data_IF_900186156018
#
_entry.id   IF_900186156018
#
_cell.length_a   1.000
_cell.length_b   1.000
_cell.length_c   1.000
_cell.angle_alpha   90.00
_cell.angle_beta   90.00
_cell.angle_gamma   90.00
#
_symmetry.space_group_name_H-M   'P 1'
#
loop_
_entity.id
_entity.type
_entity.pdbx_description
1 polymer ?
#
# COMPACT_ATOMS: atom_id res chain seq x y z
N UNK A 1 23.55 24.53 -21.74
CA UNK A 1 24.23 24.54 -20.72
C UNK A 1 24.92 24.23 -19.57
N UNK A 2 24.59 24.25 -18.64
CA UNK A 2 24.19 23.41 -17.55
C UNK A 2 24.86 21.58 -18.10
N UNK A 3 23.96 21.04 -18.53
CA UNK A 3 23.85 19.64 -18.86
C UNK A 3 25.21 19.24 -19.30
N UNK A 4 25.78 20.34 -20.19
CA UNK A 4 26.63 19.77 -21.32
C UNK A 4 27.88 20.18 -20.42
N UNK A 5 27.95 20.90 -19.53
CA UNK A 5 29.44 21.42 -18.59
C UNK A 5 29.08 20.19 -17.32
N UNK A 6 27.95 19.69 -16.91
CA UNK A 6 28.01 18.36 -16.10
C UNK A 6 28.66 17.34 -17.00
N UNK A 7 28.53 17.10 -18.29
CA UNK A 7 28.79 15.69 -19.10
C UNK A 7 30.17 15.76 -18.82
N UNK A 8 30.85 17.43 -19.61
CA UNK A 8 32.04 17.32 -19.52
C UNK A 8 33.23 16.93 -18.60
N UNK A 9 32.57 17.05 -17.20
CA UNK A 9 33.31 17.36 -15.85
C UNK A 9 32.68 15.60 -14.93
N UNK A 10 31.56 15.17 -16.48
CA UNK A 10 31.01 13.67 -15.62
C UNK A 10 32.06 12.52 -15.61
N UNK A 11 32.29 11.69 -14.10
CA UNK A 11 32.97 10.36 -14.35
C UNK A 11 31.97 9.42 -14.12
N UNK A 12 32.20 8.37 -15.01
CA UNK A 12 31.49 7.49 -14.84
C UNK A 12 31.13 6.68 -13.48
N UNK A 13 29.98 6.87 -12.97
CA UNK A 13 30.34 5.92 -11.41
C UNK A 13 28.91 5.82 -11.35
N UNK A 14 28.64 4.12 -10.09
CA UNK A 14 26.97 3.73 -9.80
C UNK A 14 26.78 4.43 -8.73
N UNK A 15 25.31 5.44 -8.24
CA UNK A 15 24.90 6.18 -7.52
C UNK A 15 23.86 5.29 -6.84
N UNK A 16 22.80 5.44 -5.63
CA UNK A 16 21.72 5.25 -5.02
C UNK A 16 20.98 6.69 -5.42
N UNK A 17 19.95 6.03 -5.30
CA UNK A 17 18.80 7.33 -5.84
C UNK A 17 17.56 7.17 -4.82
N UNK A 18 16.93 7.54 -4.33
CA UNK A 18 17.38 9.36 -3.41
C UNK A 18 19.10 8.28 -2.98
N UNK A 19 19.80 9.41 -2.80
CA UNK A 19 21.19 9.74 -1.60
C UNK A 19 20.76 9.60 -0.43
N UNK A 20 19.82 9.85 0.07
CA UNK A 20 19.44 10.25 1.38
C UNK A 20 17.96 9.81 1.61
N UNK A 21 18.08 9.25 2.82
CA UNK A 21 16.53 9.02 3.71
C UNK A 21 16.49 9.56 4.74
N UNK A 22 16.07 10.73 5.17
CA UNK A 22 15.47 11.92 6.08
C UNK A 22 14.36 11.79 6.61
N UNK A 23 13.73 11.47 7.88
CA UNK A 23 12.33 11.15 8.62
C UNK A 23 11.97 12.23 8.95
N UNK A 24 13.28 13.12 9.01
CA UNK A 24 13.16 14.52 9.55
C UNK A 24 13.00 16.22 8.72
N UNK A 25 12.75 15.99 7.37
CA UNK A 25 12.74 16.39 6.28
C UNK A 25 11.26 16.12 5.73
N UNK A 26 10.14 16.94 5.90
CA UNK A 26 8.77 16.99 5.69
C UNK A 26 8.93 18.19 4.78
N UNK A 27 7.64 18.31 3.62
CA UNK A 27 7.05 17.07 3.39
C UNK A 27 7.96 16.13 2.48
N UNK A 28 9.03 16.04 1.95
CA UNK A 28 9.44 15.44 1.27
C UNK A 28 10.11 14.27 0.94
N UNK A 29 10.22 13.67 2.26
CA UNK A 29 10.13 12.00 3.04
C UNK A 29 9.05 11.38 3.07
N UNK A 30 7.93 12.60 2.83
CA UNK A 30 6.78 11.61 3.58
C UNK A 30 6.48 10.15 2.50
N UNK A 31 5.90 9.35 3.05
CA UNK A 31 5.37 9.05 4.37
C UNK A 31 5.77 8.93 5.80
N UNK A 32 7.13 8.81 5.49
CA UNK A 32 8.23 8.46 6.51
C UNK A 32 8.55 9.17 7.78
N UNK A 33 8.59 10.72 6.90
CA UNK A 33 8.68 11.90 8.25
C UNK A 33 7.47 12.32 8.74
N UNK A 34 6.49 11.89 9.06
CA UNK A 34 5.04 11.95 9.40
C UNK A 34 5.07 10.66 10.46
N UNK A 35 5.33 9.53 10.13
CA UNK A 35 5.70 8.27 11.06
C UNK A 35 7.05 7.53 11.11
N UNK A 36 7.71 8.07 12.73
CA UNK A 36 8.74 7.28 12.82
C UNK A 36 8.63 5.62 13.23
N UNK A 37 9.60 5.24 13.45
CA UNK A 37 10.34 3.64 13.60
C UNK A 37 9.94 4.01 15.17
N UNK A 38 9.30 2.67 15.46
CA UNK A 38 9.37 2.46 17.15
C UNK A 38 9.75 0.39 16.89
N UNK A 39 9.97 0.12 18.12
CA UNK A 39 10.03 -1.61 18.42
C UNK A 39 8.58 -1.87 18.62
N UNK A 40 8.52 -3.57 17.66
CA UNK A 40 7.22 -4.19 17.69
C UNK A 40 6.26 -3.82 16.35
N UNK A 41 6.72 -2.73 15.64
CA UNK A 41 6.30 -2.67 14.51
C UNK A 41 6.13 -3.64 12.82
N UNK A 42 5.35 -3.36 12.52
CA UNK A 42 6.02 -4.16 10.69
C UNK A 42 6.98 -3.62 10.46
N UNK A 43 7.96 -4.01 9.63
CA UNK A 43 9.15 -3.66 8.34
C UNK A 43 8.48 -2.48 7.66
N UNK A 44 9.50 -1.57 7.92
CA UNK A 44 9.40 -0.82 7.09
C UNK A 44 10.35 -0.78 5.57
N UNK A 45 9.57 -0.98 4.68
CA UNK A 45 10.24 -1.16 3.38
C UNK A 45 10.33 0.39 2.55
N UNK A 46 11.92 0.36 1.98
CA UNK A 46 12.08 1.47 1.38
C UNK A 46 12.80 0.95 0.40
N UNK A 47 12.47 1.38 -1.02
CA UNK A 47 12.93 0.89 -2.25
C UNK A 47 13.93 1.53 -3.03
N UNK A 48 15.30 2.11 -2.84
CA UNK A 48 16.19 3.08 -3.94
C UNK A 48 16.22 2.02 -4.99
N UNK A 49 16.76 3.30 -6.27
CA UNK A 49 17.20 2.60 -7.37
C UNK A 49 18.74 3.09 -7.47
N UNK A 50 19.08 1.52 -8.12
CA UNK A 50 20.73 1.46 -8.27
C UNK A 50 20.77 2.26 -9.88
N UNK A 51 21.26 2.99 -10.10
CA UNK A 51 22.42 3.79 -10.90
C UNK A 51 23.41 3.54 -11.53
N UNK A 52 23.35 2.67 -12.70
CA UNK A 52 25.19 2.40 -13.25
C UNK A 52 25.70 3.17 -14.45
N UNK A 53 26.11 3.95 -13.98
CA UNK A 53 27.05 5.11 -14.96
C UNK A 53 28.42 4.86 -15.83
N UNK A 54 28.54 3.46 -15.41
CA UNK A 54 29.86 2.82 -15.32
C UNK A 54 29.89 1.63 -16.76
N UNK A 55 28.69 1.52 -17.07
CA UNK A 55 28.39 0.58 -18.22
C UNK A 55 26.69 0.01 -18.34
N UNK A 56 26.41 -0.40 -19.61
CA UNK A 56 25.09 -1.10 -19.88
C UNK A 56 24.49 -2.02 -18.84
N UNK A 57 25.98 -3.16 -18.28
CA UNK A 57 26.21 -4.21 -17.34
C UNK A 57 26.45 -3.81 -16.30
N UNK A 58 26.32 -4.14 -14.92
CA UNK A 58 27.39 -4.05 -13.52
C UNK A 58 26.41 -5.06 -12.72
N UNK A 59 27.27 -5.18 -11.93
CA UNK A 59 26.88 -6.76 -10.50
C UNK A 59 27.24 -5.93 -8.89
N UNK A 60 26.71 -6.30 -8.53
CA UNK A 60 26.78 -6.35 -7.07
C UNK A 60 27.77 -7.29 -6.35
N UNK A 61 28.90 -6.45 -6.30
CA UNK A 61 30.22 -7.34 -5.51
C UNK A 61 30.14 -8.49 -4.52
N UNK A 62 29.59 -7.79 -3.27
CA UNK A 62 29.59 -8.38 -2.12
C UNK A 62 27.63 -7.50 -1.67
N UNK A 63 26.73 -7.95 -0.56
CA UNK A 63 25.65 -8.27 -0.19
C UNK A 63 25.75 -6.35 0.40
N UNK A 64 25.06 -5.15 0.56
CA UNK A 64 24.91 -4.34 1.28
C UNK A 64 25.13 -4.39 2.82
N UNK A 65 26.38 -3.09 3.29
CA UNK A 65 26.34 -3.52 4.22
C UNK A 65 25.91 -1.96 5.53
N UNK A 66 25.39 -2.07 5.97
CA UNK A 66 24.89 -1.13 6.98
C UNK A 66 26.19 -0.77 8.23
N UNK A 67 26.36 0.83 8.40
CA UNK A 67 27.27 1.51 9.12
C UNK A 67 26.68 1.99 9.72
N UNK A 68 26.69 2.05 11.22
CA UNK A 68 25.80 2.83 11.83
C UNK A 68 26.83 4.12 12.41
N UNK A 69 26.47 5.19 12.51
CA UNK A 69 27.45 6.40 13.08
C UNK A 69 27.64 6.30 14.33
N UNK A 70 26.63 5.55 14.99
CA UNK A 70 27.38 5.56 16.83
C UNK A 70 26.72 3.98 17.24
N UNK A 71 26.92 4.16 18.42
CA UNK A 71 26.14 2.33 18.74
C UNK A 71 24.45 2.64 19.16
N UNK A 72 24.16 3.64 19.01
CA UNK A 72 22.86 3.48 18.86
C UNK A 72 22.32 3.28 17.71
N UNK A 73 22.56 3.25 16.56
CA UNK A 73 22.48 2.46 15.47
C UNK A 73 22.66 1.02 15.31
N UNK A 74 23.17 0.22 16.54
CA UNK A 74 22.85 -1.10 16.60
C UNK A 74 21.65 -1.39 16.79
N UNK A 75 20.35 -0.24 17.71
CA UNK A 75 18.96 -1.05 17.80
C UNK A 75 18.64 -1.03 16.57
N UNK A 76 18.78 -0.57 15.43
CA UNK A 76 18.34 -0.94 13.91
C UNK A 76 18.41 -2.29 13.64
N UNK A 77 17.55 -3.21 12.69
CA UNK A 77 17.87 -4.22 12.22
C UNK A 77 17.29 -3.86 10.88
N UNK A 78 18.29 -4.55 10.47
CA UNK A 78 18.07 -3.68 8.41
C UNK A 78 18.21 -4.96 7.62
N UNK A 79 17.41 -5.17 6.74
CA UNK A 79 17.73 -6.38 5.89
C UNK A 79 17.52 -6.38 4.46
N UNK A 80 18.24 -6.54 3.77
CA UNK A 80 18.29 -5.76 1.97
C UNK A 80 17.82 -6.74 1.11
N UNK A 81 17.44 -6.47 0.13
CA UNK A 81 16.50 -7.45 -1.06
C UNK A 81 17.27 -6.16 -2.60
N UNK A 82 17.39 -7.00 -3.25
CA UNK A 82 18.64 -6.19 -4.21
C UNK A 82 19.02 -7.30 -5.51
N UNK A 83 19.22 -6.28 -6.66
CA UNK A 83 19.66 -6.75 -7.82
C UNK A 83 21.06 -7.57 -8.05
N UNK A 84 21.51 -8.73 -8.18
CA UNK A 84 22.66 -9.32 -8.35
C UNK A 84 23.21 -8.73 -9.28
N UNK A 85 22.18 -8.47 -10.58
CA UNK A 85 22.98 -8.31 -12.12
C UNK A 85 22.23 -6.82 -11.80
N UNK A 86 22.75 -5.71 -12.77
CA UNK A 86 22.04 -4.44 -12.52
C UNK A 86 21.93 -4.35 -14.40
N UNK A 87 20.48 -4.58 -15.00
CA UNK A 87 20.73 -4.40 -16.25
C UNK A 87 19.01 -3.94 -16.56
N UNK A 88 18.74 -3.11 -18.30
CA UNK A 88 20.09 -2.34 -18.26
C UNK A 88 20.54 -0.81 -17.66
N UNK A 89 21.52 -0.97 -17.07
CA UNK A 89 21.55 0.31 -16.92
C UNK A 89 21.53 0.74 -15.11
N UNK A 90 20.24 -0.25 -14.31
CA UNK A 90 19.05 0.32 -13.34
C UNK A 90 19.39 -1.28 -12.90
N UNK A 91 19.47 -0.86 -10.87
CA UNK A 91 19.08 -2.31 -10.37
C UNK A 91 18.22 -1.71 -9.09
N UNK A 92 17.63 -2.61 -8.29
CA UNK A 92 16.76 -2.37 -7.34
C UNK A 92 17.62 -2.05 -5.37
N UNK A 93 17.15 -1.47 -4.67
CA UNK A 93 17.93 -1.86 -3.52
C UNK A 93 16.69 -1.43 -2.58
N UNK A 94 16.04 -2.62 -1.78
CA UNK A 94 14.99 -2.84 -0.93
C UNK A 94 15.77 -2.76 0.23
N UNK A 95 15.52 -1.85 1.30
CA UNK A 95 15.73 -1.78 2.52
C UNK A 95 14.36 -2.33 3.73
N UNK A 96 14.73 -3.33 4.34
CA UNK A 96 13.33 -3.60 5.12
C UNK A 96 14.10 -3.74 6.57
N UNK A 97 13.55 -2.25 7.53
CA UNK A 97 13.86 -1.60 8.76
C UNK A 97 12.72 -1.84 9.81
N UNK A 98 13.09 -1.94 10.87
CA UNK A 98 12.93 -2.43 11.88
C UNK A 98 13.38 -2.40 13.26
N UNK A 99 13.22 -1.71 14.60
CA UNK A 99 13.67 -1.39 16.10
C UNK A 99 13.53 -2.72 16.39
N UNK A 100 14.73 -2.81 17.14
CA UNK A 100 14.90 -4.75 18.09
C UNK A 100 13.78 -4.10 19.04
N UNK A 101 13.91 -4.79 19.95
CA UNK A 101 13.16 -5.01 21.15
C UNK A 101 13.73 -4.08 22.01
N UNK A 102 15.21 -4.31 22.31
CA UNK A 102 16.10 -3.33 23.29
C UNK A 102 15.72 -2.19 22.55
N UNK A 103 15.33 -1.43 21.76
CA UNK A 103 14.62 -0.03 21.49
C UNK A 103 13.72 0.38 22.00
N UNK A 104 12.88 -0.14 22.31
CA UNK A 104 11.49 -0.36 23.27
C UNK A 104 11.09 0.95 23.81
N UNK A 105 11.93 1.80 24.43
CA UNK A 105 11.98 3.20 25.30
C UNK A 105 12.83 3.57 24.64
N UNK A 106 13.56 3.82 23.32
CA UNK A 106 14.73 4.35 22.65
C UNK A 106 13.80 5.66 22.21
N UNK A 107 14.69 6.81 22.12
CA UNK A 107 13.42 8.25 21.21
C UNK A 107 15.08 8.81 21.22
N UNK A 108 14.76 9.01 19.78
CA UNK A 108 15.77 10.17 19.36
C UNK A 108 16.61 9.47 17.68
N UNK A 109 17.25 10.08 17.36
CA UNK A 109 17.46 9.58 15.71
C UNK A 109 18.65 8.59 15.79
N UNK A 110 18.51 7.57 14.80
CA UNK A 110 19.41 6.90 14.33
C UNK A 110 20.16 7.30 12.87
N UNK A 111 21.49 7.34 12.75
CA UNK A 111 22.21 7.79 11.78
C UNK A 111 23.18 6.95 11.21
N UNK A 112 23.23 6.54 9.78
CA UNK A 112 24.68 5.88 9.54
C UNK A 112 24.30 5.71 7.95
N UNK A 113 25.15 4.46 7.13
CA UNK A 113 24.84 4.91 6.13
C UNK A 113 24.87 3.18 5.23
N UNK A 114 24.45 3.24 4.59
CA UNK A 114 24.26 1.82 3.54
C UNK A 114 24.97 1.92 2.49
N UNK A 115 26.13 1.12 2.69
CA UNK A 115 27.14 1.11 1.46
C UNK A 115 26.92 0.04 0.58
N UNK A 116 26.82 0.10 -0.92
CA UNK A 116 26.97 -1.14 -2.00
C UNK A 116 28.55 -0.60 -2.97
N UNK A 117 29.02 -2.44 -3.04
CA UNK A 117 29.72 -2.14 -4.12
C UNK A 117 29.87 -2.75 -5.70
N UNK A 118 29.74 -1.75 -6.67
CA UNK A 118 29.14 -2.16 -8.00
C UNK A 118 30.32 -2.12 -8.62
N UNK A 119 30.23 -3.15 -9.14
CA UNK A 119 31.33 -3.11 -10.44
C UNK A 119 31.02 -3.27 -11.74
N UNK A 120 31.76 -2.99 -13.14
CA UNK A 120 30.71 -3.24 -14.41
C UNK A 120 32.13 -3.21 -15.16
N UNK A 121 32.07 -4.29 -16.51
CA UNK A 121 33.41 -4.78 -17.48
C UNK A 121 33.83 -3.54 -17.78
N UNK A 122 35.34 -3.74 -17.97
CA UNK A 122 35.90 -2.80 -18.85
C UNK A 122 35.08 -2.16 -20.04
N UNK A 123 35.14 -0.78 -20.30
CA UNK A 123 34.78 0.15 -21.30
C UNK A 123 35.40 -0.14 -22.82
N UNK A 124 34.99 -0.05 -23.65
CA UNK A 124 36.25 -0.01 -25.25
C UNK A 124 37.08 0.94 -24.61
N UNK A 125 38.40 0.04 -25.16
CA UNK A 125 39.61 0.54 -24.80
C UNK A 125 40.17 0.37 -23.00
N UNK A 126 39.83 -0.08 -22.37
CA UNK A 126 40.09 -0.23 -20.79
C UNK A 126 40.37 -1.97 -20.69
N UNK A 127 40.79 -1.85 -20.30
CA UNK A 127 41.57 -3.67 -19.60
C UNK A 127 40.57 -4.37 -18.17
N UNK A 128 40.63 -3.01 -17.48
CA UNK A 128 40.53 -3.13 -15.69
C UNK A 128 38.47 -3.16 -16.02
N UNK A 129 37.95 -4.07 -14.84
CA UNK A 129 36.60 -3.60 -14.88
C UNK A 129 36.42 -2.33 -13.91
N UNK A 130 35.31 -1.50 -14.08
CA UNK A 130 35.11 -0.22 -13.44
C UNK A 130 34.76 -1.08 -11.84
N UNK A 131 35.09 -0.30 -10.50
CA UNK A 131 34.48 -0.05 -9.61
C UNK A 131 33.82 1.21 -9.19
N UNK A 132 32.62 1.17 -8.63
CA UNK A 132 32.02 2.28 -7.86
C UNK A 132 31.01 1.50 -6.39
N UNK A 133 32.05 2.61 -5.13
CA UNK A 133 31.10 2.38 -3.98
C UNK A 133 29.99 3.59 -4.04
N UNK A 134 29.05 3.04 -3.96
CA UNK A 134 27.47 3.78 -3.61
C UNK A 134 26.92 4.04 -1.91
N UNK A 135 26.71 5.18 -1.58
CA UNK A 135 26.00 5.26 -0.54
C UNK A 135 24.81 5.90 -0.33
N UNK A 136 24.37 5.52 0.51
CA UNK A 136 23.04 5.80 1.39
C UNK A 136 23.24 5.80 2.66
N UNK A 137 22.53 7.34 2.33
CA UNK A 137 22.46 8.02 4.25
C UNK A 137 21.04 8.01 4.76
N UNK A 138 21.08 7.20 5.49
CA UNK A 138 20.03 7.27 6.59
C UNK A 138 19.46 7.93 7.40
N UNK A 139 18.82 8.52 7.99
CA UNK A 139 18.45 9.61 9.12
C UNK A 139 16.81 8.92 9.96
N UNK A 140 16.92 8.33 10.59
CA UNK A 140 15.89 7.56 11.06
C UNK A 140 15.55 8.36 12.14
N UNK A 141 14.20 8.72 12.48
CA UNK A 141 13.24 9.27 13.42
C UNK A 141 12.56 7.58 14.37
N UNK A 142 12.98 7.96 15.57
CA UNK A 142 12.81 6.55 16.35
C UNK A 142 12.23 7.41 17.85
N UNK A 143 10.56 6.61 18.19
CA UNK A 143 10.26 6.38 19.96
C UNK A 143 10.02 5.62 20.60
N UNK A 144 9.56 5.85 21.76
CA UNK A 144 8.86 4.35 21.98
C UNK A 144 7.79 4.07 21.34
N UNK A 145 7.76 2.68 21.83
CA UNK A 145 6.53 1.86 21.02
C UNK A 145 5.43 2.42 21.75
N UNK A 146 4.61 2.90 20.87
CA UNK A 146 3.07 3.52 21.23
C UNK A 146 2.47 2.73 21.99
N UNK A 147 1.27 3.03 22.85
CA UNK A 147 0.37 2.17 23.42
C UNK A 147 -0.61 1.21 22.43
N UNK A 148 -0.58 -0.24 22.25
CA UNK A 148 -1.56 -0.92 21.96
C UNK A 148 -2.65 -0.24 21.28
N UNK A 149 -3.21 0.74 22.27
CA UNK A 149 -4.58 1.56 21.36
C UNK A 149 -4.77 2.40 20.41
N UNK A 150 -3.35 2.68 20.58
CA UNK A 150 -3.00 3.89 19.28
C UNK A 150 -2.42 3.34 18.03
N UNK A 151 -2.04 2.09 18.18
CA UNK A 151 -1.61 0.94 17.32
C UNK A 151 -2.73 0.65 16.23
N UNK A 152 -2.76 0.88 14.78
CA UNK A 152 -3.19 0.59 13.74
C UNK A 152 -3.42 -0.20 12.72
N UNK A 153 -3.21 -1.79 11.99
CA UNK A 153 -3.06 -2.43 11.22
C UNK A 153 -3.73 -2.14 9.91
N UNK A 154 -3.26 -1.57 8.81
CA UNK A 154 -3.64 -1.88 7.56
C UNK A 154 -3.87 -3.08 6.70
N UNK A 155 -4.81 -3.74 6.59
CA UNK A 155 -4.52 -4.82 5.77
C UNK A 155 -4.32 -4.57 4.40
N UNK A 156 -3.36 -4.60 3.60
CA UNK A 156 -2.49 -4.38 2.78
C UNK A 156 -2.79 -5.75 1.58
N UNK A 157 -2.47 -6.48 2.18
CA UNK A 157 -2.14 -7.73 1.84
C UNK A 157 -3.66 -8.55 0.45
N UNK A 158 -4.52 -7.73 1.18
CA UNK A 158 -5.97 -8.01 0.80
C UNK A 158 -6.86 -6.74 -0.53
N UNK A 159 -5.82 -5.89 -0.71
CA UNK A 159 -6.35 -4.72 -1.51
C UNK A 159 -5.49 -5.35 -3.10
N UNK A 160 -6.08 -4.80 -3.80
CA UNK A 160 -5.33 -4.62 -5.19
C UNK A 160 -3.99 -3.96 -4.82
N UNK A 161 -3.01 -4.32 -5.84
CA UNK A 161 -2.05 -3.99 -6.07
C UNK A 161 -1.65 -3.49 -7.78
N UNK A 162 -2.33 -4.10 -8.17
CA UNK A 162 -2.23 -3.91 -9.66
C UNK A 162 -3.33 -4.43 -10.41
N UNK A 163 -3.78 -4.02 -11.20
CA UNK A 163 -5.41 -4.87 -11.53
C UNK A 163 -4.70 -5.88 -12.11
N UNK A 164 -5.06 -7.33 -12.07
CA UNK A 164 -4.77 -8.66 -12.42
C UNK A 164 -5.78 -9.13 -13.55
N UNK A 165 -6.68 -8.31 -13.68
CA UNK A 165 -8.29 -8.25 -14.56
C UNK A 165 -8.96 -7.62 -14.68
N UNK A 166 -10.19 -7.32 -15.51
CA UNK A 166 -11.22 -6.20 -15.20
C UNK A 166 -11.94 -5.77 -13.89
N UNK A 167 -11.02 -5.12 -12.97
CA UNK A 167 -11.95 -4.42 -11.92
C UNK A 167 -12.51 -2.79 -12.25
N UNK A 168 -13.64 -2.70 -11.82
CA UNK A 168 -14.61 -1.50 -12.12
C UNK A 168 -14.47 -0.40 -11.21
N UNK A 169 -14.57 1.01 -11.28
CA UNK A 169 -14.07 1.80 -10.25
C UNK A 169 -15.34 1.64 -8.85
N UNK A 170 -14.62 2.37 -8.05
CA UNK A 170 -15.73 2.50 -6.88
C UNK A 170 -17.43 2.87 -7.12
N UNK A 171 -16.59 4.16 -7.56
CA UNK A 171 -17.75 5.39 -7.95
C UNK A 171 -18.33 4.70 -9.29
N UNK A 172 -19.76 4.59 -9.33
CA UNK A 172 -20.10 3.71 -10.59
C UNK A 172 -20.40 5.29 -11.30
N UNK A 173 -20.59 6.49 -10.44
CA UNK A 173 -20.76 7.53 -11.41
C UNK A 173 -19.92 7.99 -12.75
N UNK A 174 -18.89 7.66 -12.34
CA UNK A 174 -17.03 7.65 -13.09
C UNK A 174 -17.41 6.78 -14.18
N UNK A 175 -18.03 7.41 -15.73
CA UNK A 175 -18.37 6.48 -16.73
C UNK A 175 -17.52 6.67 -18.16
N UNK A 176 -16.47 7.50 -17.55
CA UNK A 176 -15.04 7.85 -19.04
C UNK A 176 -14.51 6.89 -18.71
N UNK A 177 -13.52 6.36 -17.59
CA UNK A 177 -12.45 5.67 -17.80
C UNK A 177 -13.71 4.00 -16.17
N UNK A 178 -13.75 2.99 -17.30
CA UNK A 178 -14.35 1.96 -16.36
C UNK A 178 -13.37 0.90 -15.69
N UNK A 179 -12.18 1.05 -15.68
CA UNK A 179 -11.48 0.34 -14.72
C UNK A 179 -10.59 1.15 -13.53
N UNK A 180 -10.34 0.38 -12.70
CA UNK A 180 -9.40 1.24 -11.49
C UNK A 180 -7.88 0.71 -11.76
N UNK A 181 -7.06 1.63 -11.70
CA UNK A 181 -5.84 1.05 -12.62
C UNK A 181 -4.73 1.64 -11.50
N UNK A 182 -5.43 2.45 -10.47
CA UNK A 182 -5.17 3.07 -8.99
C UNK A 182 -4.57 2.04 -7.97
N UNK A 183 -3.53 1.62 -7.59
CA UNK A 183 -3.19 0.31 -6.87
C UNK A 183 -3.98 0.87 -5.18
N UNK A 184 -4.99 -0.27 -4.38
CA UNK A 184 -5.05 1.03 -2.91
C UNK A 184 -3.82 0.67 -1.99
N UNK A 185 -3.04 1.89 -1.98
CA UNK A 185 -2.28 1.78 -1.11
C UNK A 185 -2.52 3.20 -0.12
N UNK A 186 -2.21 2.31 1.22
CA UNK A 186 -2.33 3.65 2.36
C UNK A 186 -1.51 4.82 2.02
N UNK A 187 -0.27 5.00 1.51
CA UNK A 187 0.11 6.16 1.08
C UNK A 187 0.10 6.33 -0.73
N UNK A 188 -0.83 6.11 -1.17
CA UNK A 188 -1.05 6.69 -2.32
C UNK A 188 -2.83 7.09 -2.59
N UNK A 189 -3.71 5.76 -2.79
CA UNK A 189 -5.08 6.54 -2.28
C UNK A 189 -5.73 6.91 -1.15
N UNK A 190 -5.16 6.34 -0.29
CA UNK A 190 -5.81 6.31 1.11
C UNK A 190 -4.76 7.54 1.87
N UNK A 191 -4.10 8.67 1.29
CA UNK A 191 -3.19 9.28 1.72
C UNK A 191 -3.56 10.24 2.63
N UNK A 192 -4.93 10.71 2.46
CA UNK A 192 -5.63 11.59 3.26
C UNK A 192 -6.17 11.08 4.82
N UNK A 193 -6.71 9.63 4.69
CA UNK A 193 -7.16 9.11 5.63
C UNK A 193 -5.75 8.41 6.79
N UNK A 194 -4.22 8.47 6.20
CA UNK A 194 -3.28 8.43 6.77
C UNK A 194 -3.02 9.47 7.46
N UNK A 195 -2.92 10.67 6.81
CA UNK A 195 -2.60 11.73 7.40
C UNK A 195 -3.13 12.20 8.60
N UNK A 196 -4.82 12.05 8.47
CA UNK A 196 -5.90 12.12 9.51
C UNK A 196 -5.45 11.24 10.67
N UNK A 197 -5.51 10.24 10.33
CA UNK A 197 -5.10 9.03 11.68
C UNK A 197 -3.67 9.74 12.38
N UNK A 198 -2.86 9.70 11.59
CA UNK A 198 -1.89 10.25 12.10
C UNK A 198 -1.49 11.28 12.64
N UNK A 199 -2.36 12.72 12.11
CA UNK A 199 -2.77 13.84 12.98
C UNK A 199 -3.95 13.37 14.46
N UNK A 200 -4.55 12.64 14.46
CA UNK A 200 -5.24 12.21 15.66
C UNK A 200 -4.35 11.19 16.50
N UNK A 201 -3.24 11.30 16.61
CA UNK A 201 -1.70 10.61 17.08
C UNK A 201 -2.07 8.96 17.04
N UNK A 202 -2.62 8.35 15.78
CA UNK A 202 -2.69 7.05 15.75
C UNK A 202 -1.84 6.66 14.77
N UNK A 203 -1.13 5.31 15.22
CA UNK A 203 0.49 4.51 14.40
C UNK A 203 0.00 3.91 13.46
N UNK A 204 0.02 4.32 11.87
CA UNK A 204 -0.87 3.16 11.11
C UNK A 204 0.25 1.79 10.34
N UNK A 205 -0.12 1.03 10.36
CA UNK A 205 1.38 -0.09 10.14
C UNK A 205 0.73 -1.04 8.77
N UNK A 206 1.31 -1.48 7.59
CA UNK A 206 0.95 -1.40 6.62
C UNK A 206 1.45 -3.15 6.75
N UNK A 207 0.23 -3.99 6.93
CA UNK A 207 0.16 -5.37 6.87
C UNK A 207 0.42 -6.10 5.07
N UNK A 208 1.31 -6.59 4.85
CA UNK A 208 1.59 -7.13 3.20
C UNK A 208 2.20 -8.01 3.52
N UNK A 209 1.56 -9.14 4.47
CA UNK A 209 1.01 -10.41 4.19
C UNK A 209 -0.25 -11.29 4.75
N UNK A 210 -0.57 -12.81 4.56
CA UNK A 210 -1.84 -12.93 5.49
C UNK A 210 -2.26 -12.44 6.63
N UNK A 211 -3.29 -12.72 7.27
CA UNK A 211 -3.87 -12.70 8.70
C UNK A 211 -3.21 -13.22 10.02
N UNK A 212 -2.74 -14.51 9.20
CA UNK A 212 -2.36 -15.42 10.12
C UNK A 212 -0.69 -14.81 10.70
N UNK A 213 0.00 -14.15 9.84
CA UNK A 213 1.53 -13.81 10.29
C UNK A 213 1.99 -12.41 10.82
N UNK A 214 1.15 -11.84 11.61
CA UNK A 214 0.59 -10.49 12.60
C UNK A 214 0.63 -10.99 14.05
N UNK A 215 1.01 -10.70 15.13
CA UNK A 215 0.48 -10.28 16.78
C UNK A 215 -0.58 -9.54 16.74
N UNK A 216 -1.89 -9.96 17.02
CA UNK A 216 -2.81 -9.21 17.35
C UNK A 216 -2.67 -8.09 18.87
N UNK A 217 -1.55 -9.28 19.69
CA UNK A 217 -1.48 -8.80 20.75
C UNK A 217 -0.90 -6.92 20.86
N UNK A 218 0.20 -6.58 19.68
CA UNK A 218 0.76 -5.63 19.36
C UNK A 218 -0.20 -4.77 18.75
N UNK A 219 -1.66 -4.57 18.63
CA UNK A 219 -2.81 -4.00 17.63
C UNK A 219 -3.47 -3.87 18.42
N UNK A 220 -4.14 -2.13 18.37
CA UNK A 220 -5.61 -2.21 18.76
C UNK A 220 -6.92 -2.19 18.10
N UNK A 221 -6.43 -1.84 17.03
CA UNK A 221 -7.43 -2.25 15.65
C UNK A 221 -7.06 -2.42 14.10
N UNK A 222 -7.33 -3.77 13.98
CA UNK A 222 -7.36 -3.83 12.50
C UNK A 222 -8.17 -3.17 11.33
N UNK A 223 -7.71 -2.54 10.37
CA UNK A 223 -8.47 -1.93 9.84
C UNK A 223 -8.15 -2.22 8.22
N UNK A 224 -9.83 -2.36 7.63
CA UNK A 224 -9.57 -3.36 6.35
C UNK A 224 -10.85 -2.26 5.67
N UNK A 225 -10.21 -2.05 4.26
CA UNK A 225 -10.62 -0.65 3.70
C UNK A 225 -10.79 -1.34 2.14
N UNK A 226 -11.73 -1.16 1.31
CA UNK A 226 -11.73 -1.80 0.18
C UNK A 226 -11.14 -3.00 -0.31
N UNK A 227 -11.27 -4.14 0.11
CA UNK A 227 -10.63 -5.86 -0.31
C UNK A 227 -11.37 -6.57 -1.04
N UNK A 228 -10.20 -6.84 -1.84
CA UNK A 228 -11.11 -7.66 -2.84
C UNK A 228 -10.30 -9.39 -2.78
N UNK A 229 -9.42 -9.73 -2.21
CA UNK A 229 -8.97 -10.66 -2.17
C UNK A 229 -10.00 -11.77 -1.65
N UNK A 230 -9.59 -12.98 -1.56
CA UNK A 230 -10.52 -14.00 -0.95
C UNK A 230 -9.30 -14.52 0.39
N UNK A 231 -9.98 -15.17 1.47
CA UNK A 231 -9.26 -15.55 2.74
C UNK A 231 -9.78 -17.03 2.99
N UNK A 232 -8.38 -17.71 3.55
CA UNK A 232 -8.07 -18.61 3.91
C UNK A 232 -8.82 -19.32 5.02
N UNK A 233 -9.42 -19.95 5.62
CA UNK A 233 -9.96 -20.76 6.78
C UNK A 233 -9.52 -20.43 7.54
N UNK A 234 -7.83 -20.60 7.55
CA UNK A 234 -6.69 -20.12 8.64
C UNK A 234 -6.90 -19.08 9.15
N UNK A 235 -7.34 -17.40 8.27
CA UNK A 235 -7.56 -16.80 8.36
C UNK A 235 -8.70 -15.93 9.04
N UNK A 236 -9.44 -16.46 8.81
CA UNK A 236 -11.41 -16.97 9.23
C UNK A 236 -10.97 -16.77 10.95
N UNK A 237 -10.49 -18.38 10.77
CA UNK A 237 -10.30 -18.53 12.20
C UNK A 237 -9.35 -17.98 12.91
N UNK A 238 -8.26 -17.43 12.90
CA UNK A 238 -7.51 -16.44 13.04
C UNK A 238 -8.10 -14.84 13.88
N UNK A 239 -8.62 -14.58 12.71
CA UNK A 239 -9.12 -12.99 13.42
C UNK A 239 -10.48 -13.42 14.17
N UNK A 240 -11.20 -14.16 14.43
CA UNK A 240 -12.22 -14.56 15.10
C UNK A 240 -11.27 -14.82 16.45
N UNK A 241 -10.40 -15.51 16.95
CA UNK A 241 -9.72 -15.52 17.79
C UNK A 241 -9.48 -14.04 18.47
N UNK A 242 -8.61 -13.07 17.29
CA UNK A 242 -7.85 -12.24 17.43
C UNK A 242 -9.30 -11.32 18.27
N UNK A 243 -10.18 -11.20 17.52
CA UNK A 243 -11.09 -10.34 17.92
C UNK A 243 -11.82 -10.19 19.13
N UNK A 244 -11.84 -12.10 19.18
CA UNK A 244 -12.78 -12.17 20.57
C UNK A 244 -12.08 -12.89 21.72
N UNK A 245 -10.86 -13.10 21.81
CA UNK A 245 -9.95 -13.46 22.68
C UNK A 245 -8.90 -12.51 23.19
N UNK A 246 -8.37 -11.83 22.00
CA UNK A 246 -7.19 -11.07 22.20
C UNK A 246 -8.00 -9.66 21.94
N UNK A 247 -9.12 -9.30 21.95
CA UNK A 247 -9.94 -8.20 22.11
C UNK A 247 -8.92 -6.99 21.04
N UNK A 248 -8.68 -7.55 19.79
CA UNK A 248 -8.69 -6.57 18.59
C UNK A 248 -9.76 -5.91 17.83
N UNK A 249 -9.65 -4.81 17.63
CA UNK A 249 -11.12 -3.72 17.25
C UNK A 249 -10.66 -4.28 15.32
N UNK A 250 -12.05 -4.41 15.22
CA UNK A 250 -12.24 -4.04 14.00
C UNK A 250 -12.99 -3.30 12.79
N UNK A 251 -12.27 -2.63 11.75
CA UNK A 251 -13.00 -1.76 11.34
C UNK A 251 -12.87 -1.99 10.03
N UNK A 252 -14.32 -2.05 9.11
CA UNK A 252 -14.12 -2.82 7.96
C UNK A 252 -15.20 -1.71 6.92
N UNK A 253 -14.44 -1.35 6.03
CA UNK A 253 -15.51 -0.93 4.70
C UNK A 253 -15.56 -1.57 3.66
N UNK A 254 -16.53 -2.12 3.54
CA UNK A 254 -17.21 -2.65 1.65
C UNK A 254 -17.54 -1.52 1.25
N UNK A 255 -17.59 -1.88 0.28
CA UNK A 255 -17.96 -0.83 -1.32
C UNK A 255 -19.14 -1.74 -1.96
N UNK A 256 -19.90 -1.12 -2.86
CA UNK A 256 -20.50 -2.35 -3.97
C UNK A 256 -20.25 -3.31 -3.90
N UNK A 257 -21.02 -4.39 -4.02
CA UNK A 257 -21.25 -5.47 -5.08
C UNK A 257 -22.56 -6.14 -5.58
N UNK A 258 -22.82 -6.29 -6.91
CA UNK A 258 -23.79 -6.34 -7.75
C UNK A 258 -23.70 -7.39 -8.57
N UNK A 259 -24.17 -8.43 -9.11
CA UNK A 259 -23.34 -9.70 -10.09
C UNK A 259 -24.49 -8.95 -11.56
N UNK A 260 -25.59 -8.69 -11.20
CA UNK A 260 -26.11 -8.05 -12.48
C UNK A 260 -25.69 -6.82 -13.04
N UNK A 261 -25.33 -5.71 -12.36
CA UNK A 261 -24.18 -4.84 -12.72
C UNK A 261 -22.84 -5.14 -13.63
N UNK A 262 -22.42 -5.90 -12.77
CA UNK A 262 -20.79 -6.14 -13.26
C UNK A 262 -21.36 -7.02 -14.62
N UNK A 263 -22.45 -7.69 -14.93
CA UNK A 263 -22.48 -8.21 -16.43
C UNK A 263 -22.70 -7.50 -17.14
N UNK A 264 -23.68 -6.19 -16.87
CA UNK A 264 -23.96 -4.98 -17.77
C UNK A 264 -22.61 -4.15 -17.67
N UNK A 265 -21.68 -4.34 -17.41
CA UNK A 265 -20.53 -3.31 -17.37
C UNK A 265 -19.24 -4.15 -18.52
N UNK A 266 -20.07 -5.56 -18.88
CA UNK A 266 -19.02 -6.45 -19.91
C UNK A 266 -19.01 -5.58 -20.81
N UNK A 267 -17.24 -5.33 -21.48
CA UNK A 267 -17.04 -4.72 -22.80
C UNK A 267 -16.28 -5.72 -23.59
N UNK A 268 -15.78 -5.32 -24.66
CA UNK A 268 -15.31 -6.23 -25.82
C UNK A 268 -14.13 -5.18 -25.91
N UNK A 269 -12.63 -5.97 -25.69
CA UNK A 269 -11.14 -5.46 -25.56
C UNK A 269 -11.01 -5.40 -26.76
N UNK A 270 -10.65 -4.43 -27.88
CA UNK A 270 -9.96 -4.84 -29.25
C UNK A 270 -8.33 -5.74 -28.86
N UNK A 271 -7.69 -5.00 -27.79
CA UNK A 271 -6.31 -5.37 -27.79
C UNK A 271 -5.98 -6.46 -27.74
N UNK A 272 -7.11 -7.11 -26.65
CA UNK A 272 -6.73 -8.96 -26.46
C UNK A 272 -7.86 -9.32 -27.35
N UNK A 273 -8.32 -9.18 -28.39
CA UNK A 273 -10.05 -9.44 -28.80
C UNK A 273 -10.53 -10.54 -27.67
N UNK A 274 -11.14 -10.23 -26.51
CA UNK A 274 -11.84 -11.29 -25.92
C UNK A 274 -12.43 -10.07 -24.53
N UNK A 275 -13.73 -10.93 -24.61
CA UNK A 275 -14.95 -10.15 -23.75
C UNK A 275 -14.23 -10.20 -22.15
N UNK A 276 -14.50 -8.39 -21.57
CA UNK A 276 -13.61 -8.46 -20.35
C UNK A 276 -15.18 -8.07 -19.50
N UNK A 277 -15.05 -9.05 -18.46
CA UNK A 277 -16.36 -8.96 -17.55
C UNK A 277 -15.50 -8.66 -15.76
N UNK A 278 -16.09 -7.35 -15.14
CA UNK A 278 -15.85 -7.43 -13.51
C UNK A 278 -15.48 -8.60 -13.24
N UNK A 279 -14.52 -8.90 -12.23
CA UNK A 279 -13.74 -9.89 -11.90
C UNK A 279 -14.23 -9.70 -10.21
N UNK A 280 -14.90 -9.11 -9.46
CA UNK A 280 -15.55 -8.01 -8.38
C UNK A 280 -16.26 -6.85 -8.78
N UNK A 281 -16.94 -6.62 -7.72
CA UNK A 281 -17.16 -5.12 -7.51
C UNK A 281 -16.50 -4.14 -6.90
N UNK A 282 -16.85 -3.00 -6.21
CA UNK A 282 -15.75 -1.88 -5.69
C UNK A 282 -15.13 -3.14 -4.40
N UNK A 283 -15.62 -3.66 -4.04
CA UNK A 283 -15.09 -4.93 -3.36
C UNK A 283 -15.50 -6.36 -3.44
N UNK A 284 -14.89 -7.43 -2.72
CA UNK A 284 -15.25 -8.89 -2.58
C UNK A 284 -16.16 -9.12 -1.74
N UNK A 285 -17.28 -8.16 -1.52
CA UNK A 285 -18.05 -8.59 -0.48
C UNK A 285 -19.04 -10.26 -0.03
N UNK A 286 -18.53 -10.78 -1.46
CA UNK A 286 -19.11 -12.25 -0.85
C UNK A 286 -17.70 -12.70 0.05
N UNK A 287 -16.47 -12.34 -0.18
CA UNK A 287 -15.03 -12.88 0.60
C UNK A 287 -15.39 -12.02 2.22
N UNK A 288 -15.54 -10.76 2.10
CA UNK A 288 -16.01 -10.36 3.00
C UNK A 288 -17.15 -10.83 4.32
N UNK A 289 -18.05 -11.61 3.41
CA UNK A 289 -19.41 -12.16 4.27
C UNK A 289 -18.93 -13.12 4.58
N UNK A 290 -17.82 -14.33 3.77
CA UNK A 290 -17.63 -15.25 4.72
C UNK A 290 -16.71 -14.95 5.69
N UNK A 291 -15.38 -13.86 5.68
CA UNK A 291 -14.80 -13.59 7.03
C UNK A 291 -15.33 -13.05 8.08
N UNK A 292 -16.75 -12.49 7.96
CA UNK A 292 -17.34 -11.85 8.60
C UNK A 292 -19.15 -12.71 9.46
N UNK A 293 -19.17 -13.79 9.09
CA UNK A 293 -19.68 -14.70 9.67
C UNK A 293 -19.88 -15.30 10.85
N UNK A 294 -18.78 -15.60 11.16
CA UNK A 294 -18.60 -15.97 12.70
C UNK A 294 -19.15 -14.80 13.40
N UNK A 295 -18.73 -13.81 13.50
CA UNK A 295 -19.43 -12.45 13.96
C UNK A 295 -20.73 -12.00 13.74
N UNK A 296 -21.58 -12.47 13.16
CA UNK A 296 -22.86 -12.50 12.70
C UNK A 296 -23.30 -11.30 11.53
N UNK A 297 -22.28 -10.65 10.96
CA UNK A 297 -22.26 -9.83 10.12
C UNK A 297 -22.29 -10.34 8.97
N UNK A 298 -23.30 -9.70 7.73
CA UNK A 298 -23.56 -9.50 6.13
C UNK A 298 -23.82 -8.33 5.66
N UNK A 299 -23.07 -8.08 4.33
CA UNK A 299 -23.43 -7.27 3.49
C UNK A 299 -24.47 -7.79 2.36
N UNK A 300 -25.25 -6.91 2.10
CA UNK A 300 -26.18 -7.12 0.68
C UNK A 300 -25.24 -6.92 -0.53
N UNK A 301 -26.19 -6.92 -1.88
CA UNK A 301 -26.05 -6.78 -3.48
C UNK A 301 -26.89 -5.05 -3.89
N UNK A 302 -26.99 -4.61 -2.72
CA UNK A 302 -27.87 -3.09 -3.17
C UNK A 302 -26.34 -2.04 -3.25
N UNK A 303 -27.14 -1.37 -4.25
CA UNK A 303 -25.88 -0.18 -4.40
C UNK A 303 -26.34 0.98 -4.03
N UNK A 304 -26.00 1.11 -2.63
CA UNK A 304 -26.52 2.47 -2.31
C UNK A 304 -25.96 3.63 -2.50
N UNK A 305 -26.73 4.76 -2.69
CA UNK A 305 -26.10 6.39 -3.40
C UNK A 305 -26.62 7.42 -2.46
N UNK A 306 -26.18 8.19 -1.98
CA UNK A 306 -26.85 9.63 -1.05
C UNK A 306 -25.87 10.11 -0.50
N UNK A 307 -26.61 11.33 -0.02
CA UNK A 307 -25.55 12.27 0.98
C UNK A 307 -26.63 11.59 2.29
N UNK A 308 -25.09 11.83 3.83
CA UNK A 308 -25.75 11.70 4.77
C UNK A 308 -24.89 12.84 5.75
N UNK A 309 -25.57 12.91 7.16
CA UNK A 309 -24.50 13.39 8.28
C UNK A 309 -24.43 12.66 9.74
N UNK A 310 -22.85 12.39 9.89
CA UNK A 310 -22.76 12.03 11.02
C UNK A 310 -22.08 13.18 11.96
N UNK A 311 -22.54 13.53 12.99
CA UNK A 311 -21.94 14.27 14.25
C UNK A 311 -21.84 15.67 13.60
N UNK A 312 -22.35 16.24 12.52
CA UNK A 312 -22.50 17.33 12.04
C UNK A 312 -21.41 17.51 11.02
N UNK A 313 -20.84 16.50 10.49
CA UNK A 313 -19.98 16.49 8.95
C UNK A 313 -21.12 15.84 8.37
N UNK A 314 -20.78 16.13 6.71
CA UNK A 314 -21.71 16.08 5.87
C UNK A 314 -20.85 15.01 5.17
N UNK A 315 -21.55 14.05 4.27
CA UNK A 315 -20.48 13.32 3.30
C UNK A 315 -21.65 12.26 2.02
N UNK A 316 -20.76 11.87 1.28
CA UNK A 316 -21.81 11.23 0.26
C UNK A 316 -21.37 10.07 -0.20
N UNK A 317 -22.61 9.30 0.10
CA UNK A 317 -22.10 7.41 -0.05
C UNK A 317 -22.66 7.26 -1.97
N UNK A 318 -21.33 7.21 -2.33
CA UNK A 318 -21.48 7.41 -3.76
C UNK A 318 -22.12 5.63 -4.46
N UNK A 319 -21.43 4.92 -3.98
CA UNK A 319 -22.18 3.50 -4.56
C UNK A 319 -21.10 2.39 -3.82
N UNK A 320 -22.06 2.15 -2.80
CA UNK A 320 -21.89 1.39 -1.60
C UNK A 320 -22.63 0.01 -1.22
N UNK A 321 -22.49 -1.21 -1.04
CA UNK A 321 -23.08 -2.05 -0.17
C UNK A 321 -24.41 -1.79 1.10
N UNK A 322 -25.40 -2.40 1.44
CA UNK A 322 -26.45 -2.20 2.43
C UNK A 322 -26.01 -3.29 3.37
N UNK A 323 -26.36 -3.40 4.86
CA UNK A 323 -25.98 -4.17 6.19
C UNK A 323 -27.29 -4.76 6.08
N UNK A 324 -27.31 -6.49 5.73
CA UNK A 324 -28.72 -6.90 5.97
C UNK A 324 -28.60 -7.64 6.85
N UNK A 325 -27.57 -8.10 7.61
CA UNK A 325 -27.17 -8.72 8.94
C UNK A 325 -26.43 -8.19 10.22
N UNK A 326 -26.10 -7.81 11.13
CA UNK A 326 -25.65 -7.39 12.26
C UNK A 326 -26.10 -8.07 13.69
N UNK A 327 -25.23 -8.42 14.79
CA UNK A 327 -25.20 -8.65 15.33
C UNK A 327 -26.50 -8.07 16.23
N UNK A 328 -27.42 -9.14 17.35
CA UNK A 328 -28.09 -8.51 18.32
C UNK A 328 -27.11 -7.56 19.27
N UNK A 329 -27.74 -6.11 19.84
CA UNK A 329 -26.89 -5.99 20.63
C UNK A 329 -26.04 -4.44 20.12
N UNK A 330 -25.70 -5.44 19.03
CA UNK A 330 -25.19 -4.12 17.87
C UNK A 330 -25.87 -2.80 17.57
N UNK A 331 -25.35 -1.62 17.17
CA UNK A 331 -25.82 -0.92 16.82
C UNK A 331 -25.73 -0.27 15.31
N UNK A 332 -26.92 -0.15 14.78
CA UNK A 332 -26.87 0.37 13.86
C UNK A 332 -27.76 1.74 12.74
N UNK A 333 -26.34 2.51 12.56
CA UNK A 333 -27.36 3.71 11.96
C UNK A 333 -27.57 3.92 10.34
N UNK A 334 -28.90 4.44 10.36
CA UNK A 334 -29.47 4.15 9.21
C UNK A 334 -29.71 5.62 8.54
N UNK A 335 -29.20 5.90 7.27
CA UNK A 335 -29.43 6.66 6.77
C UNK A 335 -30.71 6.42 5.56
N UNK A 336 -31.65 7.26 5.04
CA UNK A 336 -32.79 7.13 3.36
C UNK A 336 -31.22 7.02 1.92
N UNK A 337 -31.39 6.15 1.64
CA UNK A 337 -30.35 5.95 0.06
C UNK A 337 -31.19 5.75 -0.76
N UNK A 338 -30.71 6.19 -1.96
CA UNK A 338 -31.00 5.71 -2.90
C UNK A 338 -30.65 4.44 -3.34
N UNK A 339 -31.30 3.50 -3.84
CA UNK A 339 -30.70 2.01 -4.74
C UNK A 339 -30.91 1.65 -6.25
N UNK A 340 -29.81 1.85 -6.35
CA UNK A 340 -29.28 1.83 -7.48
C UNK A 340 -29.23 0.63 -8.22
N UNK A 341 -29.40 -0.26 -7.80
CA UNK A 341 -29.16 -1.70 -8.29
C UNK A 341 -29.89 -2.53 -9.50
N UNK A 342 -31.37 -1.92 -9.86
CA UNK A 342 -32.17 -2.14 -11.13
C UNK A 342 -32.09 -0.85 -11.63
N UNK A 343 -31.40 0.19 -11.50
CA UNK A 343 -31.14 1.27 -12.31
C UNK A 343 -29.55 1.16 -13.22
N UNK A 344 -30.03 -0.08 -14.17
CA UNK A 344 -28.80 -0.12 -14.78
C UNK A 344 -27.74 0.78 -15.26
N UNK A 345 -26.10 1.15 -15.26
CA UNK A 345 -25.36 2.02 -16.14
C UNK A 345 -25.56 2.27 -17.68
N UNK A 346 -27.22 1.77 -18.14
CA UNK A 346 -27.54 1.99 -19.52
C UNK A 346 -28.63 3.08 -19.68
N UNK A 347 -28.09 4.31 -19.38
CA UNK A 347 -28.24 5.81 -20.82
C UNK A 347 -27.35 6.30 -20.81
N UNK A 348 -26.86 6.07 -22.14
CA UNK A 348 -26.34 6.93 -22.66
C UNK A 348 -24.94 6.65 -23.49
N UNK A 349 -24.83 5.70 -22.90
CA UNK A 349 -23.23 5.14 -24.30
C UNK A 349 -23.35 4.70 -25.11
N UNK A 350 -24.55 4.43 -25.80
CA UNK A 350 -24.67 4.27 -27.41
C UNK A 350 -25.58 5.32 -28.18
N UNK A 351 -25.99 6.55 -27.62
CA UNK A 351 -26.45 7.31 -28.51
C UNK A 351 -25.77 8.50 -28.88
N UNK A 352 -23.98 8.65 -28.16
CA UNK A 352 -23.15 9.41 -28.88
C UNK A 352 -22.24 9.27 -29.90
N UNK A 353 -22.36 7.94 -30.23
CA UNK A 353 -21.62 7.13 -31.74
C UNK A 353 -23.05 7.27 -32.92
N UNK A 354 -23.68 7.66 -32.84
CA UNK A 354 -25.20 7.64 -33.69
C UNK A 354 -25.54 8.91 -34.71
N UNK A 355 -24.20 10.08 -34.24
CA UNK A 355 -24.85 11.44 -35.39
C UNK A 355 -23.55 12.01 -35.27
N UNK A 356 -23.12 11.67 -36.75
CA UNK A 356 -22.00 11.97 -37.48
C UNK A 356 -21.82 11.13 -38.90
N UNK A 357 -22.84 11.45 -39.67
CA UNK A 357 -22.32 11.36 -41.34
C UNK A 357 -23.58 11.50 -41.77
#
# INVERSE_FOLDING_TARGET
LESYEILQNYYPRASIFPSIVDYTDCPYSWPFCRQPLYAGAMPVIFNATILNGMGVIGYVENPPVWQPSDEVGNLLSIHFSYSDVIWPWTGFLGLHMQIKEEGSQFSGLIEGNVTVNIYSPPARGEKVPRRSTCVLQLKLKVIPTPPRSRRILWDQYHNIKYPPGYIPRDSLDVRNDILDWHGDHLHTNFHIMFNMLRDAGYYVETLGSPLTCFDASQYGTLLMVDLEDEYYREEIAKLRTDVIDHGLGLVVFAEWYNVETMVKMRFFDDNTRSWWTPVTGGANVPALNELLKPFGIAFGDKILNGDFSINGEQSHYASGADIVQFPRGGYLHKFRLHDSSESGATQNILQTSGMTK
#
